data_IF_332346496836
#
_entry.id   IF_332346496836
#
_cell.length_a   1.000
_cell.length_b   1.000
_cell.length_c   1.000
_cell.angle_alpha   90.00
_cell.angle_beta   90.00
_cell.angle_gamma   90.00
#
_symmetry.space_group_name_H-M   'P 1'
#
loop_
_entity.id
_entity.type
_entity.pdbx_description
1 polymer ?
#
# COMPACT_ATOMS: atom_id res chain seq x y z
N UNK A 1 -9.56 -0.80 -10.68
CA UNK A 1 -9.39 -1.12 -9.49
C UNK A 1 -10.50 -3.17 -9.34
N UNK A 2 -10.17 -4.21 -9.02
CA UNK A 2 -11.24 -5.12 -9.12
C UNK A 2 -11.92 -4.85 -8.15
N UNK A 3 -13.27 -5.71 -8.26
CA UNK A 3 -14.40 -6.00 -7.64
C UNK A 3 -14.14 -5.78 -5.63
N UNK A 4 -13.27 -6.66 -5.31
CA UNK A 4 -12.55 -7.25 -4.10
C UNK A 4 -11.95 -5.73 -3.62
N UNK A 5 -11.14 -4.96 -4.23
CA UNK A 5 -10.42 -3.70 -3.87
C UNK A 5 -11.67 -2.53 -3.68
N UNK A 6 -12.80 -2.27 -4.73
CA UNK A 6 -13.51 -0.97 -4.23
C UNK A 6 -14.81 -1.46 -3.20
N UNK A 7 -14.47 -2.96 -2.93
CA UNK A 7 -15.67 -3.41 -1.59
C UNK A 7 -14.45 -2.98 -0.65
N UNK A 8 -13.42 -3.42 -0.26
CA UNK A 8 -12.81 -2.96 0.89
C UNK A 8 -12.46 -1.27 0.95
N UNK A 9 -12.01 -0.59 -0.33
CA UNK A 9 -12.26 0.68 -0.28
C UNK A 9 -13.17 1.50 0.37
N UNK A 10 -14.79 0.91 0.03
CA UNK A 10 -15.76 1.43 1.28
C UNK A 10 -15.62 1.42 2.45
N UNK A 11 -14.94 0.10 3.10
CA UNK A 11 -15.10 -0.01 4.21
C UNK A 11 -14.08 0.08 4.93
N UNK A 12 -12.83 0.61 3.91
CA UNK A 12 -11.54 1.25 4.70
C UNK A 12 -12.50 2.83 4.90
N UNK A 13 -12.37 3.57 4.13
CA UNK A 13 -12.33 4.66 3.83
C UNK A 13 -13.05 5.34 4.80
N UNK A 14 -14.70 4.77 5.29
CA UNK A 14 -15.44 4.88 6.27
C UNK A 14 -14.74 4.75 7.55
N UNK A 15 -13.68 3.40 7.99
CA UNK A 15 -13.21 2.85 8.99
C UNK A 15 -12.00 4.21 9.48
N UNK A 16 -10.78 5.19 8.23
CA UNK A 16 -10.37 5.78 9.11
C UNK A 16 -10.64 6.87 8.88
N UNK A 17 -12.20 7.72 8.39
CA UNK A 17 -12.63 8.89 8.49
C UNK A 17 -12.50 9.51 10.00
N UNK A 18 -12.46 10.26 10.86
CA UNK A 18 -11.82 11.82 9.57
C UNK A 18 -10.14 11.88 9.44
N UNK A 19 -9.36 10.84 10.51
CA UNK A 19 -8.15 11.15 10.55
C UNK A 19 -7.52 11.14 9.27
N UNK A 20 -7.89 9.94 8.51
CA UNK A 20 -6.85 9.90 7.49
C UNK A 20 -8.21 9.67 6.08
N UNK A 21 -7.57 9.94 5.00
CA UNK A 21 -7.64 10.45 3.55
C UNK A 21 -6.92 8.88 2.84
N UNK A 22 -7.96 8.18 2.09
CA UNK A 22 -7.37 7.04 1.16
C UNK A 22 -7.61 7.16 -0.30
N UNK A 23 -5.94 7.16 -1.15
CA UNK A 23 -5.50 7.44 -2.25
C UNK A 23 -5.73 6.03 -2.95
N UNK A 24 -6.46 5.81 -3.76
CA UNK A 24 -6.55 3.76 -4.25
C UNK A 24 -5.85 4.13 -5.67
N UNK A 25 -4.84 2.76 -5.98
CA UNK A 25 -3.99 2.59 -7.16
C UNK A 25 -3.02 3.75 -7.02
N UNK A 26 -2.57 4.44 -6.32
CA UNK A 26 -1.40 5.27 -6.73
C UNK A 26 -0.12 4.46 -7.15
N UNK A 27 0.60 4.93 -8.05
CA UNK A 27 1.75 4.43 -8.40
C UNK A 27 2.72 4.78 -7.58
N UNK A 28 4.23 3.18 -7.53
CA UNK A 28 4.96 2.93 -6.42
C UNK A 28 5.89 4.11 -6.31
N UNK A 29 6.32 4.62 -7.53
CA UNK A 29 6.86 5.51 -7.94
C UNK A 29 6.42 7.49 -7.58
N UNK A 30 5.13 7.11 -7.53
CA UNK A 30 4.53 8.54 -6.82
C UNK A 30 5.23 8.96 -5.24
N UNK A 31 4.65 7.61 -4.73
CA UNK A 31 5.63 7.43 -3.10
C UNK A 31 7.10 7.47 -3.08
N UNK A 32 7.51 6.44 -4.00
CA UNK A 32 9.02 6.23 -3.39
C UNK A 32 10.30 6.70 -4.87
N UNK A 33 11.04 7.17 -4.94
CA UNK A 33 12.16 8.01 -6.03
C UNK A 33 12.96 6.99 -5.47
N UNK A 34 13.87 6.00 -6.41
CA UNK A 34 14.93 5.38 -6.21
C UNK A 34 15.78 5.93 -6.66
N UNK A 35 16.30 7.60 -6.20
CA UNK A 35 16.99 8.48 -6.82
C UNK A 35 18.27 8.16 -6.83
N UNK A 36 19.21 7.15 -6.56
CA UNK A 36 20.78 6.87 -5.96
C UNK A 36 21.08 6.04 -7.44
N UNK A 37 20.61 5.72 -8.67
CA UNK A 37 21.22 4.47 -9.24
C UNK A 37 20.48 4.85 -10.68
N UNK A 38 19.66 5.85 -11.09
CA UNK A 38 18.66 5.98 -12.37
C UNK A 38 19.44 5.89 -13.97
N UNK A 39 21.25 6.63 -13.76
CA UNK A 39 21.97 6.58 -14.64
C UNK A 39 22.79 5.39 -14.92
N UNK A 40 22.22 4.15 -13.61
CA UNK A 40 23.37 2.99 -14.20
C UNK A 40 22.39 1.91 -14.45
N UNK A 41 22.97 0.93 -15.25
CA UNK A 41 22.62 -0.34 -15.82
C UNK A 41 21.82 -0.91 -14.73
N UNK A 42 22.12 -0.86 -13.90
CA UNK A 42 20.96 -1.94 -12.48
C UNK A 42 20.14 -0.85 -11.81
N UNK A 43 20.30 0.04 -11.87
CA UNK A 43 19.56 1.37 -11.06
C UNK A 43 18.07 1.33 -12.18
N UNK A 44 18.70 1.72 -13.52
CA UNK A 44 17.28 1.76 -14.71
C UNK A 44 16.42 -0.10 -14.52
N UNK A 45 16.94 -0.88 -14.49
CA UNK A 45 16.38 -2.43 -14.01
C UNK A 45 15.42 -2.34 -12.72
N UNK A 46 15.70 -1.35 -11.42
CA UNK A 46 14.94 -1.12 -10.35
C UNK A 46 14.06 -0.53 -10.72
N UNK A 47 14.46 0.96 -11.24
CA UNK A 47 13.08 1.59 -11.87
C UNK A 47 12.35 0.74 -12.24
N UNK A 48 12.65 0.35 -13.50
CA UNK A 48 11.25 -0.26 -14.35
C UNK A 48 10.33 -1.44 -13.24
N UNK A 49 11.39 -2.69 -12.93
CA UNK A 49 10.52 -3.60 -11.82
C UNK A 49 9.57 -2.55 -11.31
N UNK A 50 9.31 -1.21 -10.62
CA UNK A 50 8.61 -0.64 -9.56
C UNK A 50 7.95 0.52 -10.57
N UNK A 51 8.19 0.89 -11.91
CA UNK A 51 7.72 2.24 -12.37
C UNK A 51 6.48 1.46 -12.87
N UNK A 52 6.11 0.46 -13.30
CA UNK A 52 4.76 -0.49 -14.23
C UNK A 52 3.85 -0.52 -12.80
N UNK A 53 4.17 -0.62 -11.73
CA UNK A 53 3.63 -0.76 -10.41
C UNK A 53 2.58 0.04 -9.39
N UNK A 54 1.37 -0.54 -8.89
CA UNK A 54 0.43 0.55 -8.13
C UNK A 54 0.53 -0.37 -6.85
N UNK A 55 0.24 0.48 -5.55
CA UNK A 55 -0.12 0.47 -4.51
C UNK A 55 -1.64 0.30 -4.71
N UNK A 56 -2.31 -0.92 -3.76
CA UNK A 56 -3.93 -0.75 -3.66
C UNK A 56 -4.21 0.26 -2.89
N UNK A 57 -3.83 0.84 -2.14
CA UNK A 57 -4.35 2.20 -1.26
C UNK A 57 -3.40 2.79 -0.32
N UNK A 58 -3.20 3.93 -0.36
CA UNK A 58 -2.22 4.99 0.82
C UNK A 58 -3.60 5.97 1.23
N UNK A 59 -2.77 5.25 2.72
CA UNK A 59 -3.31 6.48 3.60
C UNK A 59 -2.11 7.26 3.69
N UNK A 60 -3.38 8.89 3.74
CA UNK A 60 -2.54 10.09 4.42
C UNK A 60 -3.18 10.71 5.64
N UNK A 61 -2.64 11.47 6.46
CA UNK A 61 -2.96 12.23 7.43
C UNK A 61 -3.95 13.27 6.83
N UNK A 62 -5.43 13.08 6.93
CA UNK A 62 -6.44 13.77 6.25
C UNK A 62 -6.34 15.76 7.00
N UNK A 63 -4.97 16.19 7.49
CA UNK A 63 -4.73 17.43 8.12
C UNK A 63 -3.45 18.03 6.79
N UNK A 64 -2.44 17.22 6.67
CA UNK A 64 -0.99 17.04 6.07
C UNK A 64 -1.01 16.95 4.80
N UNK A 65 -2.00 15.54 4.46
CA UNK A 65 -1.90 14.82 3.29
C UNK A 65 -0.69 13.96 3.60
N UNK A 66 0.06 14.18 4.36
CA UNK A 66 1.61 13.68 4.62
C UNK A 66 1.50 11.62 4.45
N UNK A 67 1.90 10.49 3.81
CA UNK A 67 1.60 9.35 4.31
C UNK A 67 2.02 8.81 5.49
N UNK A 68 1.36 8.24 5.68
CA UNK A 68 0.84 7.55 7.22
C UNK A 68 0.73 5.94 6.89
N UNK A 69 1.00 5.32 5.35
CA UNK A 69 0.92 4.17 5.38
C UNK A 69 0.12 3.49 3.99
N UNK A 70 0.79 2.34 3.42
CA UNK A 70 -0.02 1.93 2.54
C UNK A 70 -0.40 0.56 3.08
N UNK A 71 -1.65 0.07 2.13
CA UNK A 71 -2.57 -0.96 2.36
C UNK A 71 -2.47 -1.75 1.07
N UNK A 72 -2.40 -3.06 1.14
CA UNK A 72 -2.16 -3.68 -0.19
C UNK A 72 -3.52 -5.12 0.27
N UNK A 73 -4.22 -5.43 -1.08
CA UNK A 73 -5.08 -6.49 -0.43
C UNK A 73 -4.09 -8.02 -1.32
N UNK A 74 -4.08 -8.83 -0.29
CA UNK A 74 -4.30 -10.10 -0.45
C UNK A 74 -5.41 -10.97 -1.41
N UNK A 75 -5.43 -11.83 -2.31
CA UNK A 75 -5.73 -12.25 -3.15
C UNK A 75 -5.63 -14.16 -2.61
N UNK A 76 -6.64 -14.94 -1.78
CA UNK A 76 -6.26 -16.15 -1.94
C UNK A 76 -5.85 -17.04 -3.10
N UNK A 77 -5.98 -16.05 -4.08
CA UNK A 77 -6.01 -16.89 -5.82
C UNK A 77 -4.33 -16.65 -6.32
N UNK A 78 -3.48 -15.98 -5.72
CA UNK A 78 -2.23 -15.66 -5.78
C UNK A 78 -0.85 -16.37 -5.89
N UNK A 79 -1.06 -17.70 -5.53
CA UNK A 79 0.59 -18.74 -5.37
C UNK A 79 1.66 -18.84 -5.79
N UNK A 80 1.50 -17.77 -6.99
CA UNK A 80 2.63 -18.00 -7.98
C UNK A 80 3.92 -17.50 -7.25
N UNK A 81 5.47 -18.25 -7.36
CA UNK A 81 6.49 -17.76 -6.40
C UNK A 81 7.08 -16.78 -6.85
N UNK A 82 6.67 -16.32 -8.53
CA UNK A 82 7.41 -15.01 -8.99
C UNK A 82 7.02 -13.56 -8.60
N UNK A 83 4.95 -13.75 -7.86
CA UNK A 83 4.59 -12.69 -6.97
C UNK A 83 4.96 -12.92 -5.60
N UNK A 84 5.40 -13.09 -4.84
CA UNK A 84 6.01 -13.17 -3.35
C UNK A 84 7.55 -12.02 -3.68
N UNK A 85 8.66 -12.94 -4.82
CA UNK A 85 9.74 -12.44 -4.95
C UNK A 85 9.71 -10.83 -5.16
N UNK A 86 8.50 -10.58 -5.89
CA UNK A 86 8.21 -9.19 -6.57
C UNK A 86 7.84 -8.39 -5.63
N UNK A 87 6.72 -9.05 -4.36
CA UNK A 87 6.21 -8.45 -3.53
C UNK A 87 7.33 -7.79 -2.46
N UNK A 88 8.14 -9.11 -2.46
CA UNK A 88 9.02 -8.27 -1.27
C UNK A 88 10.41 -7.75 -1.43
N UNK A 89 10.29 -6.96 -3.10
CA UNK A 89 11.42 -6.23 -3.36
C UNK A 89 10.87 -4.71 -3.00
N UNK A 90 8.88 -5.05 -3.16
CA UNK A 90 8.32 -3.26 -3.13
C UNK A 90 8.26 -3.18 -1.64
N UNK A 91 8.00 -4.24 -0.97
CA UNK A 91 7.81 -3.97 0.81
C UNK A 91 9.36 -3.43 1.45
N UNK A 92 10.30 -4.00 0.72
CA UNK A 92 11.91 -3.63 1.09
C UNK A 92 11.63 -1.91 1.03
N UNK A 93 11.51 -1.68 -0.49
CA UNK A 93 11.77 -0.72 -0.95
C UNK A 93 10.96 0.75 -0.12
N UNK A 94 9.75 0.10 0.58
CA UNK A 94 9.19 1.08 1.37
C UNK A 94 9.80 1.04 2.32
N UNK A 95 9.85 -0.04 3.18
CA UNK A 95 10.61 0.15 4.34
C UNK A 95 11.92 0.98 4.05
N UNK A 96 12.67 0.44 3.03
CA UNK A 96 13.86 1.29 2.88
C UNK A 96 13.52 3.07 2.92
N UNK A 97 12.57 3.41 2.51
CA UNK A 97 11.80 4.91 2.28
C UNK A 97 11.37 5.47 3.70
N UNK A 98 11.22 4.53 4.24
CA UNK A 98 10.44 4.72 5.99
C UNK A 98 9.05 4.31 5.88
N UNK A 99 8.48 3.99 4.59
CA UNK A 99 7.02 3.42 4.87
C UNK A 99 6.50 2.45 5.46
N UNK A 100 5.47 2.62 5.83
CA UNK A 100 4.90 1.05 6.46
C UNK A 100 4.13 0.61 5.48
N UNK A 101 3.63 -1.18 5.11
CA UNK A 101 2.81 -1.17 3.92
C UNK A 101 2.51 -2.43 5.09
N UNK A 102 1.27 -2.66 4.79
CA UNK A 102 0.50 -3.38 5.46
C UNK A 102 -0.87 -4.31 4.46
N UNK A 103 -0.53 -5.47 4.63
CA UNK A 103 -1.08 -6.23 3.90
C UNK A 103 -2.67 -7.19 4.54
N UNK A 104 -3.54 -6.93 3.63
CA UNK A 104 -4.92 -7.40 4.34
C UNK A 104 -5.19 -8.55 2.90
N UNK A 105 -5.60 -9.45 4.06
CA UNK A 105 -6.21 -10.26 3.57
C UNK A 105 -7.75 -10.70 2.81
N UNK A 106 -7.99 -10.64 1.74
CA UNK A 106 -9.43 -10.61 0.90
C UNK A 106 -10.72 -11.09 1.58
N UNK A 107 -11.37 -10.45 2.24
CA UNK A 107 -12.27 -10.83 2.93
C UNK A 107 -13.61 -10.30 2.12
N UNK A 108 -14.49 -10.91 2.13
CA UNK A 108 -16.46 -11.04 1.42
C UNK A 108 -17.00 -9.82 1.76
N UNK A 109 -16.55 -9.20 3.02
CA UNK A 109 -17.18 -8.15 3.92
C UNK A 109 -15.54 -7.72 5.35
N UNK A 110 -15.96 -6.54 5.42
CA UNK A 110 -15.00 -5.62 6.43
C UNK A 110 -16.08 -5.13 7.56
N UNK A 111 -15.47 -5.16 8.70
CA UNK A 111 -16.36 -4.63 9.89
C UNK A 111 -15.50 -3.56 10.56
N UNK A 112 -16.55 -2.12 10.56
CA UNK A 112 -15.56 -0.89 10.58
C UNK A 112 -15.24 -0.81 11.34
N UNK A 113 -15.35 -1.08 12.42
CA UNK A 113 -14.51 -0.74 14.00
C UNK A 113 -13.43 -1.88 13.83
N UNK A 114 -13.22 -3.23 13.20
CA UNK A 114 -12.37 -4.14 13.30
C UNK A 114 -10.60 -3.65 12.58
N UNK A 115 -11.67 -2.92 11.45
CA UNK A 115 -10.67 -2.16 10.02
C UNK A 115 -10.02 -1.28 10.53
N UNK A 116 -11.08 -0.69 11.18
CA UNK A 116 -10.43 0.55 11.94
C UNK A 116 -8.96 0.44 12.55
N UNK A 117 -9.27 -0.39 13.84
CA UNK A 117 -8.42 -1.29 15.01
C UNK A 117 -6.97 -1.37 14.42
N UNK A 118 -7.42 -2.35 13.23
CA UNK A 118 -6.32 -3.13 12.85
C UNK A 118 -5.35 -1.84 11.99
N UNK A 119 -5.90 -1.16 11.03
CA UNK A 119 -5.45 -0.05 10.80
C UNK A 119 -4.25 0.49 11.38
N UNK A 120 -5.05 1.34 12.09
CA UNK A 120 -4.13 2.57 13.98
C UNK A 120 -2.94 1.39 14.14
N UNK A 121 -3.49 0.34 14.51
CA UNK A 121 -2.36 -0.76 15.58
C UNK A 121 -1.15 -0.73 14.50
N UNK A 122 -1.21 -1.80 13.19
CA UNK A 122 -0.54 -2.20 12.34
C UNK A 122 0.23 -0.94 11.67
N UNK A 123 -0.07 0.31 11.19
CA UNK A 123 0.50 1.51 10.96
C UNK A 123 1.21 2.26 12.39
N UNK A 124 0.59 2.03 13.53
CA UNK A 124 1.00 2.56 14.51
C UNK A 124 1.26 4.29 14.79
N UNK A 125 -0.20 5.01 13.94
CA UNK A 125 -1.47 5.47 13.98
C UNK A 125 -1.90 6.19 14.77
N UNK A 126 -1.47 7.24 16.16
CA UNK A 126 -2.28 7.32 17.02
C UNK A 126 -3.96 7.72 16.67
N UNK A 127 -4.79 6.93 17.52
CA UNK A 127 -5.92 7.43 17.89
C UNK A 127 -6.67 8.92 17.95
#
# INVERSE_FOLDING_TARGET
MTKAELNFYAALAHAVYPELVVFPKMRVTDLINPIEHRYSSNGAKAWNAIAQKHVDFVLCHSASLEVAGIVELDDRSHDRADRRKRDQLIDQAFTEAGLRILHIECQPSYSQPETRRIILQELGIAA
#
